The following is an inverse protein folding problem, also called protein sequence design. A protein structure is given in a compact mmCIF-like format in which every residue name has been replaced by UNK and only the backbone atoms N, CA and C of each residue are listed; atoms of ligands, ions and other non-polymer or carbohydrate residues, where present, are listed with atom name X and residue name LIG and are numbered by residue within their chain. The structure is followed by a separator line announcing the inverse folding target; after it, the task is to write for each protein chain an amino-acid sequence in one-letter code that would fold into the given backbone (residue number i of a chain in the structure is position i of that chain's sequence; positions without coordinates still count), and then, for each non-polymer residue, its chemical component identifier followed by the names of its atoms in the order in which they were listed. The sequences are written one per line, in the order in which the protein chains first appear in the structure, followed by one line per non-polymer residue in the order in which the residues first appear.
data_IF_286827260725
#
_entry.id   IF_286827260725
#
_cell.length_a   1.000
_cell.length_b   1.000
_cell.length_c   1.000
_cell.angle_alpha   90.00
_cell.angle_beta   90.00
_cell.angle_gamma   90.00
#
_symmetry.space_group_name_H-M   'P 1'
#
loop_
_entity.id
_entity.type
_entity.pdbx_description
1 polymer ?
#
# COMPACT_ATOMS: atom_id res chain seq x y z
N UNK A 1 -4.77 -16.27 -7.97
CA UNK A 1 -5.29 -15.13 -7.86
C UNK A 1 -6.48 -15.59 -7.03
N UNK A 2 -6.64 -17.30 -6.48
CA UNK A 2 -7.61 -17.84 -6.03
C UNK A 2 -7.34 -17.71 -4.93
N UNK A 3 -5.88 -17.63 -4.31
CA UNK A 3 -5.63 -17.74 -2.62
C UNK A 3 -6.18 -16.50 -2.24
N UNK A 4 -6.00 -15.04 -3.39
CA UNK A 4 -5.95 -13.58 -2.85
C UNK A 4 -7.65 -13.25 -2.57
N UNK A 5 -8.20 -13.93 -3.48
CA UNK A 5 -9.84 -13.68 -3.20
C UNK A 5 -10.82 -14.70 -2.15
N UNK A 6 -9.73 -15.54 -1.88
CA UNK A 6 -10.56 -16.49 -0.77
C UNK A 6 -10.00 -16.02 0.06
N UNK A 7 -8.50 -15.40 1.17
CA UNK A 7 -8.06 -14.41 1.88
C UNK A 7 -9.49 -13.31 2.27
N UNK A 8 -9.76 -12.53 0.91
CA UNK A 8 -11.23 -11.62 1.37
C UNK A 8 -11.94 -12.47 1.23
N UNK A 9 -12.24 -13.40 1.01
CA UNK A 9 -13.35 -14.10 1.57
C UNK A 9 -13.75 -14.73 3.25
N UNK A 10 -12.87 -14.64 2.93
CA UNK A 10 -12.54 -15.52 4.84
C UNK A 10 -12.31 -14.45 6.21
N UNK A 11 -12.56 -12.68 5.42
CA UNK A 11 -12.31 -11.81 6.51
C UNK A 11 -10.99 -11.73 6.58
N UNK A 12 -9.59 -11.90 6.01
CA UNK A 12 -8.72 -11.33 6.48
C UNK A 12 -8.09 -9.56 6.43
N UNK A 13 -8.59 -9.06 5.37
CA UNK A 13 -8.67 -7.85 5.34
C UNK A 13 -9.04 -6.84 6.79
N UNK A 14 -9.88 -6.99 7.50
CA UNK A 14 -10.12 -6.70 9.07
C UNK A 14 -8.76 -6.75 10.28
N UNK A 15 -8.40 -8.02 9.55
CA UNK A 15 -7.44 -8.93 10.78
C UNK A 15 -6.26 -8.32 10.26
N UNK A 16 -5.79 -7.76 9.12
CA UNK A 16 -4.56 -7.11 8.21
C UNK A 16 -4.70 -5.77 8.91
N UNK A 17 -5.68 -5.19 9.05
CA UNK A 17 -6.26 -3.66 9.09
C UNK A 17 -5.33 -3.53 11.02
N UNK A 18 -6.22 -4.45 11.80
CA UNK A 18 -5.75 -4.79 13.19
C UNK A 18 -4.17 -4.75 13.38
N UNK A 19 -3.50 -5.63 12.59
CA UNK A 19 -2.29 -5.42 12.66
C UNK A 19 -1.11 -4.17 12.28
N UNK A 20 -1.98 -3.50 11.29
CA UNK A 20 -1.69 -2.21 10.92
C UNK A 20 -1.49 -1.49 11.84
N UNK A 21 -2.58 -1.62 13.48
CA UNK A 21 -2.51 -0.98 14.62
C UNK A 21 -1.04 -1.29 15.43
N UNK A 22 -0.76 -2.52 15.19
CA UNK A 22 0.68 -3.25 16.32
C UNK A 22 1.86 -2.10 16.30
N UNK A 23 2.52 -2.38 17.45
CA UNK A 23 3.60 -1.00 17.88
C UNK A 23 4.69 -1.26 17.08
N UNK A 24 4.70 -3.10 16.42
CA UNK A 24 5.97 -3.31 15.82
C UNK A 24 6.10 -2.99 14.25
N UNK A 25 6.97 -2.30 13.73
CA UNK A 25 7.40 -1.82 12.65
C UNK A 25 7.37 -3.19 11.44
N UNK A 26 7.57 -4.14 12.19
CA UNK A 26 8.19 -5.18 11.22
C UNK A 26 6.17 -5.83 10.91
N UNK A 27 5.83 -6.19 12.13
CA UNK A 27 4.45 -6.72 11.98
C UNK A 27 3.81 -6.31 11.09
N UNK A 28 3.31 -4.15 10.64
CA UNK A 28 3.30 -3.38 10.27
C UNK A 28 3.38 -3.54 8.71
N UNK A 29 4.64 -3.39 8.64
CA UNK A 29 5.40 -3.93 7.08
C UNK A 29 4.71 -5.34 6.56
N UNK A 30 4.94 -6.14 7.32
CA UNK A 30 4.31 -7.29 6.61
C UNK A 30 2.83 -7.29 6.24
N UNK A 31 1.74 -6.93 7.23
CA UNK A 31 0.34 -6.54 6.98
C UNK A 31 0.79 -5.70 5.65
N UNK A 32 0.62 -4.43 5.34
CA UNK A 32 0.83 -3.81 3.92
C UNK A 32 1.40 -4.73 3.06
N UNK A 33 2.59 -5.48 3.34
CA UNK A 33 3.22 -6.47 2.37
C UNK A 33 2.14 -7.29 1.53
N UNK A 34 1.29 -7.89 2.48
CA UNK A 34 0.18 -8.80 2.21
C UNK A 34 -1.35 -7.76 1.59
N UNK A 35 -1.23 -6.92 2.19
CA UNK A 35 -2.92 -6.05 1.47
C UNK A 35 -1.77 -5.75 -0.03
N UNK A 36 -0.36 -5.16 -0.20
CA UNK A 36 -0.26 -4.74 -1.26
C UNK A 36 -0.16 -6.51 -2.45
N UNK A 37 0.09 -7.33 -1.82
CA UNK A 37 -0.07 -8.86 -2.41
C UNK A 37 -1.67 -8.86 -3.25
N UNK A 38 -2.65 -8.76 -2.12
CA UNK A 38 -3.95 -9.17 -2.65
C UNK A 38 -4.45 -7.90 -3.50
N UNK A 39 -4.17 -6.69 -3.28
CA UNK A 39 -4.17 -5.64 -4.15
C UNK A 39 -3.97 -5.69 -6.10
N UNK A 40 -2.54 -6.11 -6.38
CA UNK A 40 -2.22 -6.68 -6.93
C UNK A 40 -2.59 -7.83 -8.13
N UNK A 41 -3.48 -8.48 -7.56
CA UNK A 41 -4.18 -9.53 -8.52
C UNK A 41 -5.20 -9.11 -9.40
N UNK A 42 -5.97 -8.09 -8.23
CA UNK A 42 -7.16 -7.85 -9.13
C UNK A 42 -7.71 -6.26 -8.44
N UNK A 43 -8.46 -5.62 -9.39
CA UNK A 43 -8.60 -4.18 -9.78
C UNK A 43 -10.22 -4.35 -8.19
N UNK A 44 -11.20 -5.01 -8.26
CA UNK A 44 -12.10 -5.44 -7.48
C UNK A 44 -11.41 -5.39 -6.20
N UNK A 45 -10.35 -6.39 -5.64
CA UNK A 45 -9.51 -6.50 -4.43
C UNK A 45 -9.18 -5.01 -4.35
N UNK A 46 -8.37 -4.64 -4.40
CA UNK A 46 -8.23 -3.44 -4.58
C UNK A 46 -9.21 -2.59 -4.28
N UNK A 47 -10.22 -2.29 -4.57
CA UNK A 47 -11.75 -1.33 -3.96
C UNK A 47 -12.10 -1.87 -2.46
N UNK A 48 -11.77 -3.15 -2.56
CA UNK A 48 -12.02 -4.26 -1.17
C UNK A 48 -10.96 -3.82 -0.03
N UNK A 49 -9.95 -3.50 -0.45
CA UNK A 49 -9.28 -3.35 0.83
C UNK A 49 -9.03 -1.46 1.04
N UNK A 50 -9.61 -0.52 -0.16
CA UNK A 50 -9.60 0.44 -0.10
C UNK A 50 -10.60 1.36 1.13
N UNK A 51 -11.95 0.06 0.58
CA UNK A 51 -13.13 0.05 1.68
C UNK A 51 -12.74 -0.55 2.97
N UNK A 52 -11.94 -1.54 2.65
CA UNK A 52 -11.70 -2.05 4.24
C UNK A 52 -10.76 -1.08 5.30
N UNK A 53 -10.72 0.28 5.10
CA UNK A 53 -9.88 1.50 5.56
C UNK A 53 -8.49 1.00 5.59
N UNK A 54 -8.06 0.14 5.02
CA UNK A 54 -6.29 0.25 4.42
C UNK A 54 -5.80 1.71 4.10
N UNK A 55 -6.42 2.35 3.73
CA UNK A 55 -5.65 3.70 3.10
C UNK A 55 -5.51 4.87 4.29
N UNK A 56 -6.04 5.01 4.96
CA UNK A 56 -5.59 5.68 6.30
C UNK A 56 -4.95 5.40 7.13
N UNK A 57 -5.04 4.08 7.69
CA UNK A 57 -3.68 3.19 8.07
C UNK A 57 -2.48 3.47 7.39
N UNK A 58 -2.18 3.55 5.90
CA UNK A 58 -1.17 3.53 5.05
C UNK A 58 -0.80 5.12 5.16
N UNK A 59 -1.52 5.95 5.64
CA UNK A 59 -1.57 7.28 5.50
C UNK A 59 -0.58 7.46 7.00
N UNK A 60 -0.85 6.67 8.05
CA UNK A 60 -0.53 6.90 9.68
C UNK A 60 0.98 6.31 9.55
N UNK A 61 1.15 4.95 8.46
CA UNK A 61 2.46 4.71 8.42
C UNK A 61 3.31 5.36 7.31
N UNK A 62 2.96 6.27 6.85
CA UNK A 62 4.44 7.32 6.09
C UNK A 62 4.30 8.27 7.52
N UNK A 63 3.88 8.69 8.16
CA UNK A 63 4.10 9.52 9.47
C UNK A 63 5.29 8.78 10.39
N UNK A 64 5.14 7.43 10.61
CA UNK A 64 5.84 6.43 11.50
C UNK A 64 7.36 7.04 11.25
N UNK A 65 8.60 7.27 12.17
CA UNK A 65 9.99 7.57 11.47
C UNK A 65 10.77 6.36 10.78
N UNK A 66 9.94 4.82 10.06
CA UNK A 66 10.89 3.86 10.09
C UNK A 66 10.71 3.76 8.93
N UNK A 67 11.80 3.98 7.69
CA UNK A 67 11.91 3.67 6.82
C UNK A 67 11.93 2.38 6.06
N UNK A 68 11.87 1.53 6.48
CA UNK A 68 11.58 0.56 5.46
C UNK A 68 9.97 0.32 5.49
N UNK A 69 9.03 0.86 6.60
CA UNK A 69 7.83 0.85 6.52
C UNK A 69 7.36 1.80 5.37
N UNK A 70 7.92 2.79 5.45
CA UNK A 70 7.37 3.74 4.29
C UNK A 70 7.62 3.31 2.84
N UNK A 71 8.92 2.63 2.39
CA UNK A 71 9.04 2.33 1.66
C UNK A 71 8.19 1.01 1.10
N UNK A 72 7.40 0.29 1.69
CA UNK A 72 6.96 -0.99 1.97
C UNK A 72 5.85 -0.18 1.47
N UNK A 73 5.37 0.89 2.43
CA UNK A 73 4.13 1.69 1.88
C UNK A 73 3.74 2.70 0.40
N UNK A 74 4.72 2.66 0.64
CA UNK A 74 5.29 3.68 -0.94
C UNK A 74 4.85 2.15 -2.12
N UNK A 75 5.37 1.37 -1.88
CA UNK A 75 5.30 -0.08 -2.96
C UNK A 75 3.76 -0.57 -3.13
N UNK A 76 2.90 -0.46 -1.69
CA UNK A 76 1.65 -1.13 -1.96
C UNK A 76 0.84 -0.36 -2.75
N UNK A 77 0.98 1.64 -2.28
CA UNK A 77 0.39 2.36 -3.02
C UNK A 77 0.38 2.49 -4.11
N UNK A 78 1.70 2.48 -4.80
CA UNK A 78 2.19 2.02 -6.23
C UNK A 78 1.21 0.86 -6.92
N UNK A 79 1.14 -0.35 -6.28
CA UNK A 79 0.21 -1.59 -6.58
C UNK A 79 -0.89 -1.00 -6.97
N UNK A 80 -1.51 -0.23 -5.71
CA UNK A 80 -2.81 -0.03 -5.35
C UNK A 80 -3.33 1.03 -7.09
N UNK A 81 -2.48 2.05 -6.93
CA UNK A 81 -2.78 2.70 -8.24
C UNK A 81 -2.55 2.29 -9.79
N UNK A 82 -1.86 0.84 -9.87
CA UNK A 82 -1.62 0.48 -11.18
C UNK A 82 -3.16 0.03 -11.97
N UNK A 83 -3.93 -0.38 -11.29
CA UNK A 83 -5.02 -1.28 -11.44
C UNK A 83 -6.32 -0.74 -12.19
N UNK A 84 -5.90 1.07 -12.29
CA UNK A 84 -7.09 2.08 -12.76
C UNK A 84 -6.69 3.55 -12.32
N UNK A 85 -7.24 4.88 -13.40
CA UNK A 85 -7.54 5.53 -12.62
C UNK A 85 -8.42 6.15 -11.63
N UNK A 86 -9.63 4.66 -11.43
CA UNK A 86 -10.45 5.33 -9.89
C UNK A 86 -9.81 4.81 -8.83
N UNK A 87 -8.76 4.13 -9.09
CA UNK A 87 -7.79 3.56 -7.67
C UNK A 87 -7.11 4.61 -7.58
N UNK A 88 -6.69 5.21 -8.24
CA UNK A 88 -5.86 6.70 -8.12
C UNK A 88 -6.50 7.80 -7.83
N UNK A 89 -7.59 7.42 -8.09
CA UNK A 89 -8.65 9.41 -7.33
C UNK A 89 -8.62 8.72 -5.57
N UNK A 90 -9.02 7.21 -6.15
CA UNK A 90 -9.18 6.93 -4.28
C UNK A 90 -8.19 7.04 -3.33
N UNK A 91 -7.02 7.12 -3.86
CA UNK A 91 -5.03 7.33 -3.08
C UNK A 91 -4.78 8.82 -2.95
N UNK A 92 -5.73 9.91 -3.85
CA UNK A 92 -5.35 11.54 -3.77
C UNK A 92 -6.28 11.36 -2.87
N UNK A 93 -7.68 11.14 -2.57
CA UNK A 93 -8.59 11.64 -2.09
C UNK A 93 -8.14 11.17 -0.51
N UNK A 94 -8.18 9.83 -0.32
CA UNK A 94 -6.80 9.64 0.77
C UNK A 94 -5.57 10.39 1.57
N UNK A 95 -5.33 10.92 0.74
CA UNK A 95 -4.17 12.11 1.00
C UNK A 95 -2.79 11.58 0.95
N UNK A 96 -2.74 10.11 0.56
CA UNK A 96 -1.38 9.37 0.37
C UNK A 96 -0.49 9.59 -0.56
N UNK A 97 -1.15 10.08 -2.28
CA UNK A 97 -0.47 10.93 -2.97
C UNK A 97 0.48 12.11 -2.34
N UNK A 98 -0.23 13.06 -1.58
CA UNK A 98 0.33 13.81 -0.90
C UNK A 98 1.58 13.66 0.39
N UNK A 99 1.08 12.31 1.31
CA UNK A 99 2.39 11.46 1.84
C UNK A 99 3.20 11.27 1.27
N UNK A 100 2.74 10.93 -0.12
CA UNK A 100 4.03 10.03 -0.52
C UNK A 100 5.20 10.97 -1.76
N UNK A 101 4.52 12.34 -1.80
CA UNK A 101 5.30 13.18 -2.58
C UNK A 101 7.01 13.32 -2.02
N UNK A 102 7.05 13.96 -0.88
CA UNK A 102 8.15 13.87 0.13
C UNK A 102 9.01 12.51 -0.02
N UNK A 103 8.55 11.77 0.45
CA UNK A 103 9.10 10.57 -0.02
C UNK A 103 10.02 10.13 -1.62
N UNK A 104 9.10 10.52 -2.29
CA UNK A 104 9.65 10.24 -3.72
C UNK A 104 10.55 11.08 -3.99
N UNK A 105 10.13 12.36 -3.38
CA UNK A 105 11.80 13.39 -3.33
C UNK A 105 13.15 13.15 -3.02
N UNK A 106 12.53 12.07 -1.58
CA UNK A 106 13.85 11.20 -1.11
C UNK A 106 14.01 10.10 -2.38
N UNK A 107 13.80 9.72 -3.13
CA UNK A 107 13.41 8.17 -3.50
C UNK A 107 14.29 8.63 -5.11
N UNK A 108 14.35 9.97 -5.49
CA UNK A 108 14.88 10.72 -6.97
C UNK A 108 16.40 10.45 -6.35
N UNK A 109 17.26 10.02 -5.80
CA UNK A 109 18.55 9.55 -5.76
C UNK A 109 18.83 7.96 -5.81
N UNK A 110 17.53 7.43 -6.26
CA UNK A 110 17.71 6.01 -6.64
C UNK A 110 16.91 5.66 -7.87
N UNK A 111 15.78 6.60 -8.42
CA UNK A 111 15.24 6.51 -9.74
C UNK A 111 16.01 6.38 -10.55
N UNK A 112 16.90 7.43 -10.72
CA UNK A 112 18.20 7.38 -12.13
C UNK A 112 18.73 6.10 -12.53
N UNK A 113 18.69 4.78 -11.70
CA UNK A 113 18.69 3.54 -12.36
C UNK A 113 17.84 2.83 -12.65
N UNK A 114 16.56 2.89 -12.97
CA UNK A 114 15.54 2.39 -13.80
C UNK A 114 15.32 2.99 -14.67
N UNK A 115 15.04 4.16 -15.09
CA UNK A 115 14.42 4.69 -16.61
C UNK A 115 15.62 4.82 -17.40
N UNK A 116 16.72 4.03 -17.27
CA UNK A 116 17.90 3.94 -18.57
C UNK A 116 17.40 2.34 -18.77
N UNK A 117 16.47 2.20 -20.25
CA UNK A 117 16.72 0.83 -20.61
C UNK A 117 18.04 0.37 -21.79
N UNK A 118 18.38 -0.69 -21.26
CA UNK A 118 19.80 -0.68 -22.01
C UNK A 118 19.06 -1.76 -23.26
#
# INVERSE_FOLDING_TARGET
ADAARQAVELHALPVLCERLELIDPNAKADAVWCLAAIARHDASLANAVAQSGALPLLTLCFKEPSLPLKRISLSAVGVIAQHGPDQASLLLEAGLVAAALPLLKQRDQLVRRRLVPR
#
